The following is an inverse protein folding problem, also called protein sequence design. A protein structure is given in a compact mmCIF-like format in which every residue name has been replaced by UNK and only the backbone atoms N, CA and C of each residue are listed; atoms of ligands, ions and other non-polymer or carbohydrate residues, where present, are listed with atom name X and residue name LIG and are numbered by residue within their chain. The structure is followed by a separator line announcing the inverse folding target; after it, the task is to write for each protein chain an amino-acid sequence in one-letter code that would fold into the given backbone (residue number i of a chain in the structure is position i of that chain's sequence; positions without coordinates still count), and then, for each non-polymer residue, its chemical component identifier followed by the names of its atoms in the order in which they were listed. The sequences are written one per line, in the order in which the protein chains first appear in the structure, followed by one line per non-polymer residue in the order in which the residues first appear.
data_IF_017892698719
#
_entry.id   IF_017892698719
#
_cell.length_a   1.000
_cell.length_b   1.000
_cell.length_c   1.000
_cell.angle_alpha   90.00
_cell.angle_beta   90.00
_cell.angle_gamma   90.00
#
_symmetry.space_group_name_H-M   'P 1'
#
loop_
_entity.id
_entity.type
_entity.pdbx_description
1 polymer ?
#
# COMPACT_ATOMS: atom_id res chain seq x y z
N UNK A 1 42.44 64.93 2.34
CA UNK A 1 40.34 65.33 1.84
C UNK A 1 41.11 64.03 0.80
N UNK A 2 39.44 63.17 1.56
CA UNK A 2 38.78 61.73 1.67
C UNK A 2 38.66 61.60 -0.25
N UNK A 3 39.30 60.72 -0.99
CA UNK A 3 38.09 59.23 -1.32
C UNK A 3 38.43 58.00 -1.84
N UNK A 4 38.59 56.78 -1.25
CA UNK A 4 38.44 55.39 -1.24
C UNK A 4 37.05 55.27 -2.39
N UNK A 5 37.62 54.71 -3.73
CA UNK A 5 36.79 54.85 -4.68
C UNK A 5 37.20 53.08 -5.10
N UNK A 6 36.36 51.81 -4.29
CA UNK A 6 36.30 50.50 -4.79
C UNK A 6 35.37 50.46 -5.83
N UNK A 7 35.90 49.92 -7.04
CA UNK A 7 34.57 49.41 -7.87
C UNK A 7 34.77 47.93 -8.00
N UNK A 8 33.94 47.26 -8.05
CA UNK A 8 33.54 45.32 -7.79
C UNK A 8 33.28 45.23 -9.47
N UNK A 9 34.04 44.04 -9.83
CA UNK A 9 34.19 43.13 -10.91
C UNK A 9 33.24 42.19 -10.62
N UNK A 10 31.87 42.01 -10.67
CA UNK A 10 30.79 40.65 -10.40
C UNK A 10 31.43 39.71 -11.84
N UNK A 11 32.06 38.72 -11.43
CA UNK A 11 32.06 37.57 -12.03
C UNK A 11 31.08 36.65 -12.35
N UNK A 12 30.40 36.59 -13.30
CA UNK A 12 28.91 35.53 -12.98
C UNK A 12 29.28 34.44 -12.77
N UNK A 13 28.99 34.10 -11.81
CA UNK A 13 28.60 32.43 -11.17
C UNK A 13 27.53 31.70 -12.22
N UNK A 14 28.46 30.82 -12.87
CA UNK A 14 27.18 30.06 -13.45
C UNK A 14 26.94 28.82 -12.22
N UNK A 15 25.24 29.13 -11.99
CA UNK A 15 24.68 28.07 -11.13
C UNK A 15 24.24 26.76 -12.17
N UNK A 16 25.48 25.50 -12.11
CA UNK A 16 25.05 24.85 -12.18
C UNK A 16 23.29 23.93 -11.72
N UNK A 17 22.32 24.04 -12.61
CA UNK A 17 21.21 23.54 -11.85
C UNK A 17 21.35 21.96 -12.03
N UNK A 18 21.19 21.40 -10.50
CA UNK A 18 21.49 20.05 -10.32
C UNK A 18 20.06 20.08 -10.48
N UNK A 19 18.89 19.38 -11.53
CA UNK A 19 17.88 19.03 -11.25
C UNK A 19 17.46 17.73 -10.73
N UNK A 20 17.17 17.79 -9.78
CA UNK A 20 16.52 16.59 -8.73
C UNK A 20 15.87 16.22 -9.46
N UNK A 21 16.12 14.92 -10.21
CA UNK A 21 15.55 13.85 -11.02
C UNK A 21 14.10 13.45 -9.61
N UNK A 22 13.40 13.86 -9.63
CA UNK A 22 12.29 13.27 -8.39
C UNK A 22 12.62 11.67 -8.55
N UNK A 23 12.82 10.60 -7.99
CA UNK A 23 12.97 9.48 -7.86
C UNK A 23 11.39 8.99 -7.90
N UNK A 24 10.51 8.78 -8.68
CA UNK A 24 8.99 8.63 -8.72
C UNK A 24 9.23 7.06 -8.87
N UNK A 25 9.06 6.21 -7.75
CA UNK A 25 8.82 5.57 -7.93
C UNK A 25 8.09 4.62 -8.50
N UNK A 26 8.73 3.35 -9.74
CA UNK A 26 7.15 2.89 -11.02
C UNK A 26 6.44 2.12 -9.92
N UNK A 27 5.07 2.76 -10.33
CA UNK A 27 3.59 2.44 -9.71
C UNK A 27 3.42 1.16 -10.65
N UNK A 28 3.14 -0.27 -9.96
CA UNK A 28 2.74 -1.08 -10.99
C UNK A 28 1.27 -1.15 -10.89
N UNK A 29 0.31 -0.53 -9.98
CA UNK A 29 -1.05 -0.18 -9.78
C UNK A 29 -1.35 0.70 -9.11
N UNK A 30 -2.42 1.26 -8.73
CA UNK A 30 -2.54 2.58 -7.95
C UNK A 30 -4.34 2.51 -8.00
N UNK A 31 -5.06 2.58 -6.76
CA UNK A 31 -6.64 3.13 -6.55
C UNK A 31 -6.24 3.78 -5.55
N UNK A 32 -7.40 5.66 -5.70
CA UNK A 32 -7.12 6.68 -5.26
C UNK A 32 -8.68 6.83 -4.56
N UNK A 33 -9.68 5.92 -5.63
CA UNK A 33 -11.33 5.89 -5.23
C UNK A 33 -11.66 7.89 -5.01
N UNK A 34 -10.56 8.50 -5.82
CA UNK A 34 -11.65 10.09 -6.04
C UNK A 34 -12.65 10.43 -7.23
N UNK A 35 -12.67 8.96 -8.29
CA UNK A 35 -13.91 9.27 -9.23
C UNK A 35 -14.81 8.18 -9.08
N UNK A 36 -13.95 6.99 -8.47
CA UNK A 36 -15.58 5.77 -8.84
C UNK A 36 -14.92 4.31 -7.91
N UNK A 37 -14.93 3.47 -7.44
CA UNK A 37 -14.84 2.31 -6.90
C UNK A 37 -13.80 1.75 -7.71
N UNK A 38 -13.17 1.82 -8.60
CA UNK A 38 -12.26 1.39 -9.08
C UNK A 38 -12.37 0.29 -9.60
N UNK A 39 -13.41 -0.46 -9.72
CA UNK A 39 -13.75 -2.07 -9.38
C UNK A 39 -12.87 -2.87 -8.76
N UNK A 40 -13.09 -2.50 -7.33
CA UNK A 40 -13.50 -2.91 -5.95
C UNK A 40 -14.19 -3.33 -5.58
N UNK A 41 -14.02 -4.78 -4.85
CA UNK A 41 -15.39 -5.68 -4.14
C UNK A 41 -15.46 -5.98 -3.05
N UNK A 42 -16.01 -6.00 -2.44
CA UNK A 42 -16.36 -6.78 -0.85
C UNK A 42 -16.84 -7.99 -1.31
N UNK A 43 -15.42 -8.74 -1.00
CA UNK A 43 -15.88 -10.57 -0.73
C UNK A 43 -16.43 -11.03 0.53
N UNK A 44 -17.57 -11.71 0.45
CA UNK A 44 -18.05 -12.18 1.67
C UNK A 44 -18.88 -13.53 1.21
N UNK A 45 -18.42 -14.91 2.05
CA UNK A 45 -18.90 -15.89 2.53
C UNK A 45 -19.57 -16.35 0.55
N UNK A 46 -18.18 -15.98 -0.28
CA UNK A 46 -17.88 -16.51 -1.47
C UNK A 46 -18.97 -15.15 -2.60
N UNK A 47 -19.44 -14.71 -1.96
CA UNK A 47 -20.04 -13.42 -2.93
C UNK A 47 -19.39 -12.26 -2.88
N UNK A 48 -19.52 -11.78 -4.16
CA UNK A 48 -18.76 -10.17 -4.32
C UNK A 48 -19.99 -9.03 -4.41
N UNK A 49 -19.54 -8.03 -3.30
CA UNK A 49 -20.46 -7.16 -3.44
C UNK A 49 -20.09 -5.53 -3.98
N UNK A 50 -20.44 -4.86 -4.51
CA UNK A 50 -20.19 -3.23 -4.46
C UNK A 50 -20.19 -2.33 -3.30
N UNK A 51 -18.55 -1.73 -3.59
CA UNK A 51 -18.89 -1.10 -2.01
C UNK A 51 -19.30 0.36 -2.28
N UNK A 52 -19.65 0.93 -1.28
CA UNK A 52 -20.63 2.15 -1.18
C UNK A 52 -19.34 3.31 -1.73
N UNK A 53 -19.17 4.23 -2.93
CA UNK A 53 -18.15 5.23 -2.98
C UNK A 53 -18.40 6.39 -2.52
N UNK A 54 -17.53 6.75 -2.15
CA UNK A 54 -17.39 8.60 -1.42
C UNK A 54 -16.75 9.35 -1.68
N UNK A 55 -17.01 10.68 -2.95
CA UNK A 55 -16.32 11.31 -3.36
C UNK A 55 -15.52 12.25 -2.67
N UNK A 56 -15.43 12.26 -1.07
CA UNK A 56 -14.80 12.82 0.00
C UNK A 56 -14.78 12.21 1.34
N UNK A 57 -13.66 12.56 2.27
CA UNK A 57 -13.37 12.05 3.52
C UNK A 57 -12.12 10.86 3.03
N UNK A 58 -11.64 10.60 2.37
CA UNK A 58 -10.45 9.80 2.15
C UNK A 58 -9.26 10.50 2.39
N UNK A 59 -7.82 9.83 2.53
CA UNK A 59 -7.05 10.42 2.36
C UNK A 59 -6.04 11.13 1.69
N UNK A 60 -5.86 12.01 0.44
CA UNK A 60 -6.83 12.91 0.88
C UNK A 60 -8.19 12.37 -0.60
N UNK A 61 -8.95 13.01 -0.89
CA UNK A 61 -10.31 13.45 -1.82
C UNK A 61 -11.56 12.03 -1.34
N UNK A 62 -11.52 11.00 -2.55
CA UNK A 62 -12.40 10.09 -2.05
C UNK A 62 -12.14 8.90 -1.35
N UNK A 63 -13.03 7.67 -1.54
CA UNK A 63 -13.14 6.75 -0.72
C UNK A 63 -13.92 5.51 -1.11
N UNK A 64 -13.95 4.28 -0.38
CA UNK A 64 -14.91 2.95 -0.85
C UNK A 64 -15.03 2.45 0.41
N UNK A 65 -16.50 2.16 0.99
CA UNK A 65 -16.98 1.83 1.96
C UNK A 65 -17.82 0.37 1.92
N UNK A 66 -17.76 -0.16 3.51
CA UNK A 66 -18.34 -0.87 3.35
C UNK A 66 -19.40 -0.89 4.94
N UNK A 67 -20.30 -1.57 4.94
CA UNK A 67 -21.08 -1.41 6.39
C UNK A 67 -20.90 -3.28 6.81
N UNK A 68 -20.83 -3.30 7.42
CA UNK A 68 -21.00 -4.74 8.34
C UNK A 68 -22.63 -5.34 8.95
N UNK A 69 -23.19 -3.74 8.93
CA UNK A 69 -24.79 -4.20 9.28
C UNK A 69 -25.39 -5.20 8.10
N UNK A 70 -24.58 -5.51 6.94
CA UNK A 70 -25.26 -7.06 6.24
C UNK A 70 -24.74 -8.20 6.14
N UNK A 71 -23.69 -8.04 6.84
CA UNK A 71 -22.24 -9.03 7.15
C UNK A 71 -22.54 -10.18 8.37
N UNK A 72 -22.65 -9.13 9.47
CA UNK A 72 -23.28 -9.95 10.44
C UNK A 72 -22.32 -10.46 11.44
N UNK A 73 -20.87 -9.47 12.03
CA UNK A 73 -19.94 -9.61 12.44
C UNK A 73 -18.88 -10.80 11.88
N UNK A 74 -18.96 -11.07 10.43
CA UNK A 74 -18.09 -11.94 10.22
C UNK A 74 -17.33 -11.50 8.92
N UNK A 75 -15.97 -12.23 8.92
CA UNK A 75 -15.27 -12.04 8.20
C UNK A 75 -15.46 -11.95 6.98
N UNK A 76 -14.86 -10.25 6.31
CA UNK A 76 -15.30 -9.86 4.76
C UNK A 76 -13.84 -9.37 4.51
N UNK A 77 -13.31 -9.21 3.13
CA UNK A 77 -12.62 -8.70 2.37
C UNK A 77 -12.80 -7.55 1.48
N UNK A 78 -11.91 -7.09 1.12
CA UNK A 78 -11.93 -5.62 -0.18
C UNK A 78 -10.86 -7.29 -0.76
N UNK A 79 -11.57 -7.17 -2.41
CA UNK A 79 -10.88 -7.73 -3.33
C UNK A 79 -10.60 -7.21 -4.24
N UNK A 80 -9.19 -6.75 -5.15
CA UNK A 80 -8.21 -5.83 -5.77
C UNK A 80 -8.92 -6.24 -6.97
N UNK A 81 -9.33 -5.06 -8.20
CA UNK A 81 -9.56 -5.14 -9.67
C UNK A 81 -8.34 -5.98 -10.40
N UNK A 82 -8.55 -6.18 -11.43
CA UNK A 82 -7.58 -6.66 -12.15
C UNK A 82 -6.44 -6.20 -12.67
N UNK A 83 -6.41 -4.79 -12.32
CA UNK A 83 -4.98 -3.73 -12.49
C UNK A 83 -4.12 -4.18 -11.19
N UNK A 84 -4.32 -5.25 -9.98
CA UNK A 84 -3.65 -5.14 -9.48
C UNK A 84 -3.15 -6.71 -9.37
N UNK A 85 -3.92 -7.60 -10.66
CA UNK A 85 -3.68 -9.00 -10.48
C UNK A 85 -3.06 -9.54 -11.87
N UNK A 86 -2.47 -10.60 -12.04
CA UNK A 86 -1.43 -11.13 -13.37
C UNK A 86 -0.13 -11.42 -12.60
N UNK A 87 0.89 -11.12 -13.84
CA UNK A 87 1.79 -10.68 -13.42
C UNK A 87 2.41 -10.02 -13.13
N UNK A 88 2.88 -9.58 -11.88
CA UNK A 88 3.26 -8.42 -10.51
C UNK A 88 4.60 -9.16 -9.81
N UNK A 89 5.52 -9.80 -10.62
CA UNK A 89 6.71 -10.47 -10.10
C UNK A 89 7.71 -9.19 -10.00
N UNK A 90 7.52 -8.14 -10.26
CA UNK A 90 8.44 -6.96 -10.41
C UNK A 90 8.05 -6.35 -8.77
N UNK A 91 6.95 -6.85 -8.12
CA UNK A 91 6.32 -6.31 -6.84
C UNK A 91 7.49 -6.99 -5.68
N UNK A 92 7.90 -8.32 -6.50
CA UNK A 92 9.27 -8.82 -5.64
C UNK A 92 9.89 -8.27 -4.62
N UNK A 93 10.02 -7.89 -3.54
CA UNK A 93 10.67 -7.00 -2.59
C UNK A 93 10.26 -5.93 -2.52
N UNK A 94 9.41 -4.97 -3.24
CA UNK A 94 8.22 -3.87 -2.85
C UNK A 94 7.46 -3.69 -2.00
N UNK A 95 6.58 -2.78 -2.04
CA UNK A 95 5.33 -2.87 -0.95
C UNK A 95 4.08 -2.79 -1.60
N UNK A 96 3.31 -3.28 -0.87
CA UNK A 96 1.79 -2.97 -0.94
C UNK A 96 1.16 -2.24 0.28
N UNK A 97 1.05 -0.63 -0.33
CA UNK A 97 0.09 0.67 0.99
C UNK A 97 -0.76 0.26 0.07
N UNK A 98 -1.74 1.16 1.76
CA UNK A 98 -3.18 1.24 1.77
C UNK A 98 -3.82 1.89 2.84
N UNK A 99 -4.22 2.46 2.88
CA UNK A 99 -5.46 3.52 3.96
C UNK A 99 -6.65 2.43 4.56
N UNK A 100 -6.79 2.57 5.95
CA UNK A 100 -7.85 2.04 6.26
C UNK A 100 -8.48 2.94 7.53
N UNK A 101 -10.00 3.21 7.72
CA UNK A 101 -10.55 3.33 8.44
C UNK A 101 -11.74 2.57 9.34
N UNK A 102 -12.00 2.65 10.81
CA UNK A 102 -13.01 1.36 10.81
C UNK A 102 -13.54 2.84 11.88
N UNK A 103 -15.13 3.41 11.35
CA UNK A 103 -15.90 4.33 12.19
C UNK A 103 -16.98 3.47 12.93
N UNK A 104 -17.96 3.92 14.31
CA UNK A 104 -18.78 3.37 14.35
C UNK A 104 -19.85 3.31 13.26
N UNK A 105 -20.80 2.00 13.63
CA UNK A 105 -21.85 2.37 12.79
C UNK A 105 -23.03 2.56 13.71
N UNK A 106 -24.37 2.40 12.79
CA UNK A 106 -25.56 2.48 14.04
C UNK A 106 -26.09 1.24 14.40
N UNK A 107 -26.71 1.15 15.74
CA UNK A 107 -27.59 -0.18 16.31
C UNK A 107 -26.38 -0.78 16.93
N UNK A 108 -25.51 -2.16 16.85
CA UNK A 108 -25.08 -2.76 18.31
C UNK A 108 -23.40 -1.95 18.33
N UNK A 109 -23.64 -1.81 19.33
CA UNK A 109 -21.78 -0.84 19.79
C UNK A 109 -21.13 -1.68 19.39
N UNK A 110 -19.84 -1.14 18.88
CA UNK A 110 -18.61 -1.61 18.86
C UNK A 110 -18.31 -2.43 19.92
N UNK A 111 -17.61 -3.50 20.27
CA UNK A 111 -17.25 -4.24 21.04
C UNK A 111 -15.65 -4.90 20.72
N UNK A 112 -14.97 -4.88 22.25
CA UNK A 112 -13.09 -4.89 22.04
C UNK A 112 -13.13 -6.50 21.45
N UNK A 113 -13.41 -7.21 20.93
CA UNK A 113 -13.54 -8.53 20.64
C UNK A 113 -12.76 -8.21 19.16
N UNK A 114 -11.56 -7.94 19.24
CA UNK A 114 -10.69 -8.28 17.96
C UNK A 114 -11.02 -9.56 16.98
N UNK A 115 -11.36 -9.87 16.10
CA UNK A 115 -10.78 -10.61 15.73
C UNK A 115 -9.52 -11.62 14.93
N UNK A 116 -9.51 -12.24 15.47
CA UNK A 116 -7.68 -12.49 14.56
C UNK A 116 -8.11 -13.30 13.58
N UNK A 117 -8.01 -12.53 12.58
CA UNK A 117 -7.49 -12.89 10.91
C UNK A 117 -6.34 -12.35 10.09
N UNK A 118 -6.22 -12.84 9.20
CA UNK A 118 -5.16 -12.37 8.26
C UNK A 118 -5.36 -11.13 7.72
N UNK A 119 -4.61 -10.35 7.21
CA UNK A 119 -5.01 -8.82 7.02
C UNK A 119 -5.08 -8.98 5.54
N UNK A 120 -3.52 -9.24 5.01
CA UNK A 120 -3.54 -9.43 3.74
C UNK A 120 -3.47 -11.26 2.98
N UNK A 121 -4.08 -11.24 1.88
CA UNK A 121 -3.71 -12.41 0.97
C UNK A 121 -3.75 -12.21 -0.59
N UNK A 122 -3.17 -13.32 -0.47
CA UNK A 122 -2.61 -13.44 -1.94
C UNK A 122 -2.97 -14.86 -2.63
N UNK A 123 -3.46 -15.02 -3.36
CA UNK A 123 -3.58 -16.45 -4.31
C UNK A 123 -3.07 -16.46 -5.33
N UNK A 124 -2.47 -17.41 -5.67
CA UNK A 124 -2.39 -18.30 -6.97
C UNK A 124 -2.57 -19.64 -6.92
N UNK A 125 -3.78 -19.94 -7.63
CA UNK A 125 -4.02 -21.48 -8.24
C UNK A 125 -4.35 -21.95 -6.86
N UNK A 126 -3.85 -22.86 -5.83
CA UNK A 126 -4.10 -23.86 -4.53
C UNK A 126 -3.28 -23.44 -3.43
N UNK A 127 -2.45 -22.29 -3.93
CA UNK A 127 -1.69 -21.71 -2.91
C UNK A 127 -2.10 -20.39 -2.68
N UNK A 128 -2.31 -20.18 -1.07
CA UNK A 128 -2.47 -19.03 -0.17
C UNK A 128 -1.65 -17.98 0.53
N UNK A 129 -0.75 -16.90 0.05
CA UNK A 129 -0.04 -16.27 1.16
C UNK A 129 -0.90 -15.28 1.73
N UNK A 130 -0.43 -15.48 3.31
CA UNK A 130 -0.94 -14.16 4.46
C UNK A 130 -0.21 -13.93 5.07
N UNK A 131 -0.48 -12.21 5.44
CA UNK A 131 0.31 -11.70 6.20
C UNK A 131 -0.97 -11.16 7.33
N UNK A 132 -0.70 -10.89 8.42
CA UNK A 132 -0.70 -10.38 9.66
C UNK A 132 -0.31 -9.28 10.10
N UNK A 133 -1.08 -8.03 10.14
CA UNK A 133 -0.18 -6.74 10.69
C UNK A 133 -0.86 -6.35 12.48
N UNK A 134 0.49 -5.93 12.63
CA UNK A 134 -0.13 -5.89 14.57
C UNK A 134 -1.00 -4.44 14.59
N UNK A 135 -1.22 -3.60 13.80
CA UNK A 135 -1.79 -2.37 13.70
C UNK A 135 -3.47 -2.56 13.38
N UNK A 136 -4.37 -1.95 14.39
CA UNK A 136 -5.65 -2.21 14.02
C UNK A 136 -6.05 -0.83 13.31
N UNK A 137 -6.70 -0.46 12.19
CA UNK A 137 -7.35 0.48 11.78
C UNK A 137 -8.36 1.36 12.81
N UNK A 138 -8.56 2.41 12.97
CA UNK A 138 -9.09 3.21 14.00
C UNK A 138 -10.02 3.99 13.33
N UNK A 139 -11.09 4.82 14.03
CA UNK A 139 -11.58 6.15 13.99
C UNK A 139 -11.02 7.31 12.76
N UNK A 140 -9.68 7.11 12.75
CA UNK A 140 -8.79 8.33 11.94
C UNK A 140 -8.06 7.19 10.33
N UNK A 141 -8.27 8.26 9.93
CA UNK A 141 -7.11 7.08 8.10
C UNK A 141 -5.86 6.77 8.91
N UNK A 142 -5.79 5.19 8.80
CA UNK A 142 -4.37 4.85 9.33
C UNK A 142 -3.52 3.93 7.87
N UNK A 143 -2.52 4.56 7.80
CA UNK A 143 -1.32 3.83 6.78
C UNK A 143 -1.10 2.74 6.41
N UNK A 144 -1.19 1.50 5.87
CA UNK A 144 -0.20 0.30 5.79
C UNK A 144 0.98 0.28 4.98
N UNK A 145 1.72 -0.70 5.36
CA UNK A 145 2.94 -0.71 3.97
C UNK A 145 3.14 -1.98 4.42
N UNK A 146 2.77 -2.80 3.70
CA UNK A 146 3.51 -4.40 3.54
C UNK A 146 4.16 -4.90 2.69
N UNK A 147 5.76 -5.83 3.19
CA UNK A 147 6.44 -5.76 2.43
C UNK A 147 6.14 -6.67 1.44
N UNK A 148 6.15 -7.12 0.30
CA UNK A 148 5.90 -8.57 -0.41
C UNK A 148 7.09 -9.26 -0.58
N UNK A 149 7.84 -9.75 0.13
CA UNK A 149 9.15 -10.38 0.26
C UNK A 149 8.83 -11.62 1.74
N UNK A 150 9.22 -13.27 1.30
CA UNK A 150 9.14 -14.04 2.67
C UNK A 150 9.62 -13.91 3.78
N UNK A 151 10.46 -13.00 3.70
CA UNK A 151 11.30 -12.60 5.27
C UNK A 151 10.70 -11.80 6.07
N UNK A 152 9.52 -11.10 5.35
CA UNK A 152 8.89 -9.99 6.07
C UNK A 152 7.78 -10.93 6.85
N UNK A 153 7.32 -11.99 7.16
CA UNK A 153 6.32 -12.21 8.08
C UNK A 153 5.31 -13.28 7.07
N UNK A 154 5.10 -13.63 6.57
CA UNK A 154 3.82 -14.06 5.20
C UNK A 154 4.15 -15.84 5.73
N UNK A 155 2.64 -16.79 5.76
CA UNK A 155 2.34 -17.50 6.28
C UNK A 155 2.14 -18.51 4.46
N UNK A 156 2.20 -19.51 4.47
CA UNK A 156 1.54 -20.30 3.66
C UNK A 156 0.36 -21.14 4.32
N UNK A 157 -1.03 -20.44 3.80
CA UNK A 157 -2.38 -20.77 4.87
C UNK A 157 -2.24 -22.73 4.77
N UNK A 158 -1.74 -23.03 3.38
CA UNK A 158 -2.00 -24.41 3.38
C UNK A 158 -1.11 -25.38 4.43
N UNK A 159 -0.57 -24.74 4.97
CA UNK A 159 1.14 -25.92 5.76
C UNK A 159 0.71 -24.93 7.07
N UNK A 160 0.56 -23.72 7.36
CA UNK A 160 0.98 -22.83 8.74
C UNK A 160 2.06 -22.61 8.97
N UNK A 161 2.91 -22.61 7.89
CA UNK A 161 4.41 -22.38 7.92
C UNK A 161 4.76 -21.23 7.50
N UNK A 162 5.87 -20.70 7.94
CA UNK A 162 6.30 -19.02 7.27
C UNK A 162 6.54 -19.60 5.30
N UNK A 163 5.59 -18.81 4.82
CA UNK A 163 6.34 -18.59 3.27
C UNK A 163 7.45 -18.71 2.69
N UNK A 164 7.93 -19.48 1.69
CA UNK A 164 9.35 -19.40 1.08
C UNK A 164 9.15 -18.35 0.07
N UNK A 165 10.80 -18.26 -0.59
CA UNK A 165 11.07 -17.43 -1.41
C UNK A 165 10.13 -18.24 -2.86
N UNK A 166 10.51 -19.10 -2.78
CA UNK A 166 9.47 -20.21 -4.06
C UNK A 166 7.97 -19.82 -3.95
N UNK A 167 7.18 -19.50 -2.59
CA UNK A 167 5.98 -19.63 -2.92
C UNK A 167 5.86 -18.29 -3.33
N UNK A 168 6.73 -16.92 -2.19
CA UNK A 168 6.02 -15.62 -2.76
C UNK A 168 6.36 -15.34 -4.67
N UNK A 169 7.35 -15.85 -5.00
CA UNK A 169 7.67 -15.44 -6.26
C UNK A 169 6.90 -15.87 -7.06
N UNK A 170 6.02 -17.46 -7.01
CA UNK A 170 5.37 -17.89 -7.45
C UNK A 170 3.90 -17.18 -7.35
N UNK A 171 3.17 -17.32 -6.36
CA UNK A 171 2.20 -15.97 -6.57
C UNK A 171 2.53 -15.12 -7.26
N UNK A 172 3.56 -14.00 -6.93
CA UNK A 172 3.47 -12.96 -7.23
C UNK A 172 4.19 -12.76 -9.16
N UNK A 173 4.08 -14.16 -9.27
CA UNK A 173 4.39 -14.41 -10.83
C UNK A 173 3.17 -14.38 -11.85
N UNK A 174 1.86 -14.51 -11.08
CA UNK A 174 0.78 -14.34 -11.72
C UNK A 174 -0.95 -14.53 -10.85
N UNK A 175 -0.29 -13.71 -9.99
CA UNK A 175 -1.00 -13.40 -8.67
C UNK A 175 -3.02 -13.08 -9.21
N UNK A 176 -3.84 -14.44 -9.00
CA UNK A 176 -5.08 -14.70 -9.06
C UNK A 176 -6.03 -13.48 -8.04
N UNK A 177 -5.71 -13.26 -7.43
CA UNK A 177 -6.39 -12.76 -6.06
C UNK A 177 -5.89 -12.33 -4.76
N UNK A 178 -6.31 -10.63 -4.72
CA UNK A 178 -5.62 -9.85 -3.63
C UNK A 178 -6.82 -9.48 -2.77
N UNK A 179 -6.37 -9.87 -1.79
CA UNK A 179 -7.84 -9.46 -0.82
C UNK A 179 -7.04 -8.95 0.92
N UNK A 180 -7.74 -7.78 1.14
CA UNK A 180 -7.32 -6.78 2.13
C UNK A 180 -8.55 -6.64 3.21
N UNK A 181 -8.15 -7.26 4.27
CA UNK A 181 -9.27 -7.19 5.81
C UNK A 181 -10.08 -6.38 5.60
N UNK A 182 -11.21 -6.39 5.51
CA UNK A 182 -12.52 -5.22 5.79
C UNK A 182 -13.12 -5.10 7.16
N UNK A 183 -12.94 -5.89 8.15
CA UNK A 183 -13.49 -6.30 9.73
C UNK A 183 -12.70 -6.58 10.63
N UNK A 184 -12.61 -5.39 11.55
CA UNK A 184 -11.97 -5.63 12.50
C UNK A 184 -11.82 -5.99 14.03
N UNK A 185 -13.24 -4.96 14.39
CA UNK A 185 -13.54 -5.26 15.64
C UNK A 185 -15.33 -5.93 15.54
N UNK A 186 -15.87 -6.57 16.57
CA UNK A 186 -17.59 -6.98 16.85
C UNK A 186 -17.89 -5.73 16.78
N UNK A 187 -19.34 -5.72 16.01
CA UNK A 187 -20.30 -4.63 16.47
C UNK A 187 -20.65 -4.07 15.50
N UNK A 188 -21.54 -3.34 15.02
CA UNK A 188 -21.84 -2.69 13.77
C UNK A 188 -20.86 -1.84 12.87
N UNK A 189 -19.48 -1.63 12.48
CA UNK A 189 -19.17 -0.81 11.61
C UNK A 189 -18.92 -0.20 10.00
N UNK A 190 -18.64 1.03 10.02
CA UNK A 190 -18.82 1.31 8.66
C UNK A 190 -16.84 1.42 8.40
N UNK A 191 -16.25 0.33 7.20
CA UNK A 191 -14.90 0.60 7.16
C UNK A 191 -14.27 1.10 5.49
N UNK A 192 -13.56 1.65 5.55
CA UNK A 192 -12.98 2.55 4.42
C UNK A 192 -11.96 2.18 4.53
N UNK A 193 -11.43 1.92 2.96
CA UNK A 193 -10.42 1.75 1.81
C UNK A 193 -9.87 2.83 1.34
N UNK A 194 -8.69 3.27 1.26
CA UNK A 194 -8.25 4.25 0.50
C UNK A 194 -6.76 4.65 0.20
N UNK A 195 -5.75 5.03 -0.77
CA UNK A 195 -5.01 4.82 -1.89
C UNK A 195 -3.87 3.34 -1.67
N UNK A 196 -4.36 2.48 -2.18
CA UNK A 196 -4.06 1.39 -2.55
C UNK A 196 -3.04 1.62 -3.39
N UNK A 197 -1.57 1.08 -2.91
CA UNK A 197 -0.70 1.25 -4.44
C UNK A 197 0.39 -0.29 -4.20
N UNK A 198 0.95 -0.66 -5.12
CA UNK A 198 1.88 -1.24 -5.20
C UNK A 198 2.54 -0.50 -6.06
N UNK A 199 3.98 -1.56 -5.50
CA UNK A 199 5.23 -0.93 -5.69
C UNK A 199 6.26 -2.17 -6.15
N UNK A 200 7.24 -1.90 -7.09
CA UNK A 200 7.90 -2.84 -7.32
C UNK A 200 9.06 -2.50 -6.38
N UNK A 201 9.99 -3.74 -5.97
CA UNK A 201 11.30 -3.03 -4.85
C UNK A 201 12.03 -2.20 -5.15
N UNK A 202 11.83 -0.67 -4.48
CA UNK A 202 12.78 0.15 -4.60
C UNK A 202 14.22 -0.44 -5.43
N UNK A 203 14.76 0.36 -6.42
CA UNK A 203 16.02 -0.35 -7.13
C UNK A 203 16.87 0.21 -6.03
N UNK A 204 17.07 -0.45 -4.98
CA UNK A 204 18.26 0.24 -4.39
C UNK A 204 19.51 0.06 -4.03
N UNK A 205 19.93 -1.05 -5.24
CA UNK A 205 21.07 -0.96 -6.10
C UNK A 205 21.38 0.15 -7.25
N UNK A 206 20.05 1.13 -7.78
CA UNK A 206 20.53 2.14 -8.39
C UNK A 206 20.99 3.30 -8.16
N UNK A 207 19.79 3.81 -6.81
CA UNK A 207 20.15 4.31 -5.06
C UNK A 207 21.80 4.44 -4.78
N UNK A 208 22.10 3.15 -4.58
CA UNK A 208 23.54 3.21 -4.16
C UNK A 208 24.50 3.44 -5.09
N UNK A 209 24.26 2.59 -6.43
CA UNK A 209 24.87 3.18 -7.67
C UNK A 209 25.32 5.16 -7.78
N UNK A 210 24.09 5.60 -7.86
CA UNK A 210 24.04 6.71 -7.58
C UNK A 210 24.28 7.45 -6.53
N UNK A 211 24.40 7.03 -5.29
CA UNK A 211 25.26 7.36 -4.29
C UNK A 211 26.80 7.28 -3.83
N UNK A 212 26.85 5.86 -4.35
CA UNK A 212 28.58 5.62 -4.57
C UNK A 212 28.66 6.77 -5.97
N UNK A 213 28.42 6.90 -7.17
CA UNK A 213 28.92 7.50 -8.33
C UNK A 213 28.50 9.15 -7.98
N UNK A 214 28.29 9.66 -6.74
CA UNK A 214 28.54 11.24 -6.22
C UNK A 214 29.76 11.17 -5.25
N UNK A 215 29.92 10.05 -4.96
CA UNK A 215 30.70 9.96 -3.99
C UNK A 215 31.96 10.01 -4.04
N UNK A 216 32.41 9.70 -5.96
CA UNK A 216 32.84 9.22 -6.45
C UNK A 216 33.80 11.08 -6.92
N UNK A 217 32.59 11.38 -7.45
CA UNK A 217 33.21 12.55 -7.96
C UNK A 217 33.42 13.88 -6.76
N UNK A 218 33.65 14.00 -5.61
CA UNK A 218 33.75 14.08 -5.05
C UNK A 218 35.54 14.53 -4.34
N UNK A 219 36.52 13.26 -4.94
CA UNK A 219 37.32 12.78 -4.22
C UNK A 219 38.68 13.17 -5.61
N UNK A 220 38.06 13.77 -6.65
CA UNK A 220 38.63 13.99 -7.62
C UNK A 220 39.00 15.66 -7.52
N UNK A 221 39.97 16.21 -6.66
CA UNK A 221 40.49 17.78 -6.73
C UNK A 221 41.97 17.22 -6.20
#
# INVERSE_FOLDING_TARGET
MKNRGLACALGCALAAGTTAVDAQADVIATSTFDETDEGWRIFFRGDLFVPQHLNTGGNPGGYISGVDQRIGGQRWFWTAPDAFLGDVSAAYGGSLSFDLISLPGEGMPVNDMYLTQQDVLLTRGALTLSFDDPKTPNESWTSYEVILRETAGWKNEQTGLPATEADMRFVLGGLEELMLRGDYRGGNQVNGLDTVVLTPEPATLTLLVLAAALLRRTHTK
#
